data_IF_979076150543
#
_entry.id   IF_979076150543
#
_cell.length_a   1.000
_cell.length_b   1.000
_cell.length_c   1.000
_cell.angle_alpha   90.00
_cell.angle_beta   90.00
_cell.angle_gamma   90.00
#
_symmetry.space_group_name_H-M   'P 1'
#
loop_
_entity.id
_entity.type
_entity.pdbx_description
1 polymer ?
#
# COMPACT_ATOMS: atom_id res chain seq x y z
N UNK A 1 16.00 -2.53 8.40
CA UNK A 1 15.97 -2.34 6.94
C UNK A 1 16.57 -1.02 6.54
N UNK A 2 17.85 -1.87 6.16
CA UNK A 2 19.21 -0.93 5.79
C UNK A 2 18.67 -0.12 4.18
N UNK A 3 17.78 0.29 3.93
CA UNK A 3 17.44 1.18 2.53
C UNK A 3 16.83 2.49 3.30
N UNK A 4 17.10 3.44 3.03
CA UNK A 4 16.78 4.81 2.98
C UNK A 4 15.62 4.99 1.80
N UNK A 5 14.41 5.44 2.50
CA UNK A 5 13.09 5.63 1.73
C UNK A 5 12.89 7.27 1.62
N UNK A 6 12.56 7.47 0.63
CA UNK A 6 11.88 9.08 0.07
C UNK A 6 10.66 8.91 0.71
N UNK A 7 9.88 10.15 1.38
CA UNK A 7 8.25 10.19 1.23
C UNK A 7 8.15 11.79 1.05
N UNK A 8 6.77 12.21 0.03
CA UNK A 8 6.43 13.38 -0.06
C UNK A 8 5.41 13.00 0.82
N UNK A 9 5.33 14.37 1.62
CA UNK A 9 4.39 14.45 2.60
C UNK A 9 2.97 15.66 2.61
N UNK A 10 1.92 15.46 2.39
CA UNK A 10 1.58 16.99 1.66
C UNK A 10 0.88 17.72 2.46
N UNK A 11 1.07 18.91 2.76
CA UNK A 11 -0.14 19.28 3.73
C UNK A 11 -1.28 19.36 3.53
N UNK A 12 -2.15 19.27 5.24
CA UNK A 12 -3.41 18.57 5.35
C UNK A 12 -3.82 17.24 5.14
N UNK A 13 -2.70 16.20 4.95
CA UNK A 13 -2.78 14.78 5.11
C UNK A 13 -2.05 14.38 5.99
N UNK A 14 -2.42 13.15 6.79
CA UNK A 14 -2.27 12.60 7.55
C UNK A 14 -0.67 11.97 7.33
N UNK A 15 0.50 12.10 8.43
CA UNK A 15 1.70 11.44 8.52
C UNK A 15 1.88 11.02 9.76
N UNK A 16 2.47 9.87 9.99
CA UNK A 16 3.05 10.24 11.80
C UNK A 16 3.75 10.72 12.16
N UNK A 17 3.32 11.14 13.36
CA UNK A 17 3.71 12.57 14.20
C UNK A 17 5.34 12.72 14.30
N UNK A 18 5.66 11.34 14.78
CA UNK A 18 6.78 11.01 15.22
C UNK A 18 7.54 10.03 14.59
N UNK A 19 8.59 10.70 14.05
CA UNK A 19 9.31 10.06 12.91
C UNK A 19 10.52 9.10 13.06
N UNK A 20 10.77 9.33 14.22
CA UNK A 20 11.85 7.94 15.23
C UNK A 20 11.10 7.07 15.60
N UNK A 21 9.39 7.26 16.08
CA UNK A 21 8.58 5.85 16.42
C UNK A 21 8.27 5.38 15.43
N UNK A 22 7.99 6.31 13.96
CA UNK A 22 7.80 6.14 13.09
C UNK A 22 8.61 4.51 12.12
N UNK A 23 9.80 5.20 11.91
CA UNK A 23 10.99 3.80 11.74
C UNK A 23 11.05 2.68 12.54
N UNK A 24 10.58 2.68 13.86
CA UNK A 24 10.67 1.56 14.36
C UNK A 24 8.93 0.75 14.29
N UNK A 25 7.83 1.55 13.95
CA UNK A 25 6.98 0.55 13.53
C UNK A 25 7.52 -0.12 12.23
N UNK A 26 7.74 1.05 11.32
CA UNK A 26 7.96 0.13 10.14
C UNK A 26 8.88 -1.02 9.97
N UNK A 27 9.99 -0.64 11.04
CA UNK A 27 10.84 -2.07 11.34
C UNK A 27 10.22 -3.14 11.50
N UNK A 28 9.32 -2.59 12.47
CA UNK A 28 8.72 -4.50 13.40
C UNK A 28 8.08 -4.89 12.52
N UNK A 29 6.63 -3.85 11.58
CA UNK A 29 6.14 -4.64 10.86
C UNK A 29 6.66 -5.65 9.77
N UNK A 30 8.18 -5.00 9.28
CA UNK A 30 8.78 -5.98 7.84
C UNK A 30 9.30 -6.93 9.23
N UNK A 31 9.66 -7.31 9.98
CA UNK A 31 10.28 -8.14 11.03
C UNK A 31 8.70 -8.94 11.29
N UNK A 32 7.49 -8.48 11.25
CA UNK A 32 7.10 -9.52 11.46
C UNK A 32 6.42 -10.21 10.30
N UNK A 33 6.51 -9.40 9.35
CA UNK A 33 5.75 -9.92 7.84
C UNK A 33 7.04 -10.88 7.03
N UNK A 34 8.00 -11.62 8.03
CA UNK A 34 9.06 -12.65 7.74
C UNK A 34 8.07 -13.98 7.05
N UNK A 35 7.99 -14.67 6.24
CA UNK A 35 8.15 -15.86 5.58
C UNK A 35 6.69 -16.02 4.67
N UNK A 36 5.75 -15.31 4.53
CA UNK A 36 5.26 -14.95 3.50
C UNK A 36 6.34 -14.66 1.78
N UNK A 37 5.86 -15.71 0.51
CA UNK A 37 6.17 -15.08 -0.20
C UNK A 37 4.95 -14.72 -1.62
N UNK A 38 3.59 -14.98 -1.17
CA UNK A 38 2.54 -14.50 -1.79
C UNK A 38 2.09 -12.66 -1.54
N UNK A 39 1.01 -12.13 -1.81
CA UNK A 39 0.65 -10.87 -2.15
C UNK A 39 0.21 -10.45 -0.95
N UNK A 40 0.46 -8.69 -0.44
CA UNK A 40 0.22 -8.03 0.39
C UNK A 40 -1.41 -7.60 0.17
N UNK A 41 -2.15 -7.43 0.57
CA UNK A 41 -3.17 -6.34 0.67
C UNK A 41 -2.94 -5.27 1.78
N UNK A 42 -2.87 -3.91 1.41
CA UNK A 42 -3.02 -3.04 2.46
C UNK A 42 -4.21 -2.27 2.21
N UNK A 43 -4.91 -1.91 3.40
CA UNK A 43 -5.84 -0.83 3.40
C UNK A 43 -5.56 0.17 3.94
N UNK A 44 -5.90 1.50 3.57
CA UNK A 44 -6.10 2.61 4.34
C UNK A 44 -4.26 3.27 3.76
N UNK A 45 -3.58 3.03 3.15
CA UNK A 45 -2.05 2.97 2.88
C UNK A 45 -1.71 4.71 2.72
N UNK A 46 -2.33 5.43 2.75
CA UNK A 46 -2.22 7.09 3.23
C UNK A 46 -1.31 7.11 2.01
N UNK A 47 0.18 8.03 2.17
CA UNK A 47 1.39 8.23 1.10
C UNK A 47 1.78 6.75 1.03
N UNK A 48 1.45 5.82 1.35
CA UNK A 48 2.12 4.38 1.18
C UNK A 48 3.42 4.28 2.33
N UNK A 49 2.87 5.19 3.83
CA UNK A 49 4.04 4.67 4.36
C UNK A 49 4.32 3.25 4.82
N UNK A 50 3.46 2.34 5.44
CA UNK A 50 4.35 1.18 5.39
C UNK A 50 3.96 0.19 3.97
N UNK A 51 3.36 0.42 2.81
CA UNK A 51 3.40 0.08 1.97
C UNK A 51 4.91 -0.52 1.13
N UNK A 52 5.85 1.10 1.30
CA UNK A 52 6.52 1.03 0.27
C UNK A 52 7.97 0.02 1.38
N UNK A 53 8.12 0.03 2.67
CA UNK A 53 8.95 -1.31 2.95
C UNK A 53 8.74 -2.14 3.46
N UNK A 54 7.24 -2.62 3.28
CA UNK A 54 6.36 -3.82 3.33
C UNK A 54 6.74 -4.78 2.34
N UNK A 55 6.62 -3.82 0.48
CA UNK A 55 7.18 -3.78 -0.61
C UNK A 55 8.02 -5.05 -0.79
N UNK A 56 9.27 -5.02 0.14
CA UNK A 56 10.36 -5.63 0.51
C UNK A 56 10.51 -6.72 0.68
N UNK A 57 9.21 -7.27 1.41
CA UNK A 57 8.74 -8.78 1.76
C UNK A 57 7.86 -9.48 1.56
N UNK A 58 7.33 -9.15 0.21
CA UNK A 58 6.64 -9.79 -0.61
C UNK A 58 6.23 -9.75 -2.53
N UNK A 59 5.88 -10.55 -2.44
CA UNK A 59 6.18 -10.79 -4.19
C UNK A 59 5.13 -9.77 -5.18
N UNK A 60 4.54 -9.11 -4.98
CA UNK A 60 3.10 -7.76 -5.03
C UNK A 60 2.25 -7.87 -4.16
N UNK A 61 2.10 -6.14 -3.91
CA UNK A 61 1.55 -5.35 -3.45
C UNK A 61 0.37 -4.57 -4.05
N UNK A 62 -0.91 -4.78 -3.28
CA UNK A 62 -1.91 -4.11 -3.51
C UNK A 62 -2.00 -2.96 -2.61
N UNK A 63 -2.03 -1.62 -2.62
CA UNK A 63 -2.74 -1.03 -1.69
C UNK A 63 -3.41 0.02 -1.75
N UNK A 64 -4.91 0.28 -1.63
CA UNK A 64 -5.72 0.96 -1.26
C UNK A 64 -6.18 2.12 -0.59
N UNK A 65 -6.27 3.73 -1.21
CA UNK A 65 -6.93 4.32 -0.67
C UNK A 65 -7.77 5.39 -1.36
N UNK A 66 -8.16 6.08 -0.76
CA UNK A 66 -9.28 7.32 -0.86
C UNK A 66 -9.20 8.34 -1.43
N UNK A 67 -8.15 9.22 -0.82
CA UNK A 67 -7.94 10.61 -0.78
C UNK A 67 -6.71 10.56 -2.05
N UNK A 68 -7.14 11.70 -2.71
CA UNK A 68 -6.79 11.84 -4.10
C UNK A 68 -5.30 12.43 -3.63
N UNK A 69 -4.98 13.24 -2.92
CA UNK A 69 -3.49 13.68 -2.37
C UNK A 69 -2.77 12.86 -1.99
N UNK A 70 -3.77 11.77 -1.33
CA UNK A 70 -2.68 10.66 -0.63
C UNK A 70 -2.24 9.57 -1.68
N UNK A 71 -2.91 9.54 -2.59
CA UNK A 71 -2.46 8.52 -3.75
C UNK A 71 -1.71 8.76 -4.79
N UNK A 72 -1.90 10.42 -4.83
CA UNK A 72 -0.62 10.96 -5.63
C UNK A 72 0.32 11.05 -4.64
N UNK A 73 0.55 10.88 -3.56
CA UNK A 73 1.90 11.39 -2.81
C UNK A 73 2.00 9.92 -3.07
N UNK A 74 1.53 8.79 -2.92
CA UNK A 74 1.99 6.76 -2.87
C UNK A 74 2.63 6.73 -4.18
N UNK A 75 1.92 7.35 -5.70
CA UNK A 75 2.52 7.22 -6.78
C UNK A 75 3.89 7.57 -7.03
N UNK A 76 4.10 8.67 -6.78
CA UNK A 76 5.34 9.75 -6.35
C UNK A 76 6.41 9.22 -5.43
N UNK A 77 5.81 8.55 -4.69
CA UNK A 77 6.57 7.41 -3.74
C UNK A 77 7.13 6.27 -4.01
N UNK A 78 6.38 5.41 -4.82
CA UNK A 78 6.62 4.41 -5.59
C UNK A 78 7.61 4.43 -6.67
N UNK A 79 7.26 5.66 -6.94
CA UNK A 79 8.51 5.98 -8.27
C UNK A 79 10.00 6.65 -7.99
N UNK A 80 9.75 7.50 -6.79
CA UNK A 80 11.24 8.02 -6.50
C UNK A 80 11.88 6.90 -5.71
N UNK A 81 11.10 5.80 -5.37
CA UNK A 81 12.31 4.97 -4.43
C UNK A 81 12.23 3.51 -5.52
N UNK A 82 11.79 3.30 -6.48
CA UNK A 82 12.20 2.86 -7.82
C UNK A 82 11.39 1.44 -7.47
N UNK A 83 10.44 1.20 -7.00
CA UNK A 83 9.71 -0.23 -6.69
C UNK A 83 8.71 -0.22 -7.77
N UNK A 84 8.59 -1.31 -8.07
CA UNK A 84 7.44 -1.84 -9.35
C UNK A 84 7.18 -3.18 -8.84
N UNK A 85 6.94 -3.35 -7.50
CA UNK A 85 5.63 -4.56 -7.33
C UNK A 85 4.70 -3.63 -6.60
N UNK A 86 4.55 -2.81 -6.90
CA UNK A 86 3.22 -1.84 -6.08
C UNK A 86 2.66 -1.28 -6.79
N UNK A 87 1.12 -1.29 -6.69
CA UNK A 87 -0.02 -1.23 -7.42
C UNK A 87 -1.21 -0.31 -6.37
N UNK A 88 -1.12 0.82 -6.93
CA UNK A 88 -2.44 2.01 -5.76
C UNK A 88 -3.93 1.47 -6.16
N UNK A 89 -4.65 1.18 -5.82
CA UNK A 89 -5.89 1.96 -6.25
C UNK A 89 -6.86 1.98 -5.39
N UNK A 90 -7.71 2.92 -5.89
CA UNK A 90 -8.44 4.65 -5.19
C UNK A 90 -9.89 3.41 -5.09
N UNK A 91 -10.07 2.83 -3.71
CA UNK A 91 -10.85 2.00 -3.27
C UNK A 91 -11.32 2.37 -1.58
N UNK A 92 -12.35 2.24 -1.05
CA UNK A 92 -12.01 1.78 -0.04
C UNK A 92 -11.89 0.52 0.36
N UNK A 93 -12.03 0.05 1.67
CA UNK A 93 -11.90 -1.40 2.08
C UNK A 93 -13.74 -2.08 1.65
N UNK A 94 -14.34 -1.63 1.50
CA UNK A 94 -16.01 -1.47 1.35
C UNK A 94 -15.89 -1.60 -0.28
N UNK A 95 -15.69 -0.97 -0.84
CA UNK A 95 -15.29 -1.14 -2.09
C UNK A 95 -14.87 -2.21 -3.15
N UNK A 96 -13.12 -2.53 -2.32
CA UNK A 96 -12.16 -3.71 -2.57
C UNK A 96 -13.27 -5.24 -2.02
N UNK A 97 -13.74 -5.23 -1.14
CA UNK A 97 -14.66 -6.44 -1.04
C UNK A 97 -15.43 -6.81 -1.95
N UNK A 98 -16.31 -5.43 -2.33
CA UNK A 98 -17.10 -5.84 -3.27
C UNK A 98 -16.12 -6.67 -4.68
N UNK A 99 -15.58 -5.66 -5.29
CA UNK A 99 -14.52 -6.32 -6.22
C UNK A 99 -13.68 -7.32 -6.25
N UNK A 100 -12.98 -7.79 -5.19
CA UNK A 100 -12.84 -9.03 -4.60
C UNK A 100 -13.68 -10.50 -4.86
N UNK A 101 -14.94 -9.74 -3.98
CA UNK A 101 -16.24 -11.29 -4.43
C UNK A 101 -16.52 -11.29 -5.45
N UNK A 102 -16.37 -10.18 -6.57
CA UNK A 102 -16.53 -10.06 -8.16
C UNK A 102 -18.32 -9.36 -7.65
N UNK A 103 -18.67 -8.93 -7.10
CA UNK A 103 -19.84 -8.51 -6.77
C UNK A 103 -20.22 -7.35 -7.98
N UNK A 104 -19.29 -6.65 -8.11
CA UNK A 104 -18.95 -4.91 -9.20
C UNK A 104 -17.72 -4.96 -9.53
N UNK A 105 -17.85 -4.81 -11.14
CA UNK A 105 -16.68 -4.10 -11.62
C UNK A 105 -16.36 -2.40 -11.11
N UNK A 106 -15.60 -2.33 -10.79
CA UNK A 106 -14.95 -0.56 -10.41
C UNK A 106 -13.90 -0.57 -12.01
N UNK A 107 -14.22 0.87 -12.49
CA UNK A 107 -14.21 1.59 -13.72
C UNK A 107 -12.23 1.89 -13.32
N UNK A 108 -12.21 2.60 -11.84
CA UNK A 108 -11.00 2.33 -11.77
C UNK A 108 -9.76 1.67 -11.56
N UNK A 109 -10.26 0.84 -11.25
CA UNK A 109 -9.36 -0.67 -11.51
C UNK A 109 -8.68 -1.15 -12.83
N UNK A 110 -10.37 -0.76 -13.66
CA UNK A 110 -9.80 -0.91 -15.25
C UNK A 110 -8.51 -0.45 -15.81
N UNK A 111 -8.99 0.87 -15.53
CA UNK A 111 -7.83 2.52 -15.59
C UNK A 111 -6.63 2.57 -15.23
N UNK A 112 -6.28 2.02 -13.70
CA UNK A 112 -5.25 1.43 -13.14
C UNK A 112 -4.54 -0.05 -13.74
N UNK A 113 -5.05 -0.56 -15.19
CA UNK A 113 -4.85 -2.19 -15.03
C UNK A 113 -4.65 -3.20 -14.19
N UNK A 114 -5.44 -3.24 -13.28
CA UNK A 114 -5.23 -3.55 -11.44
C UNK A 114 -6.71 -4.65 -11.79
N UNK A 115 -6.10 -5.89 -12.22
CA UNK A 115 -7.24 -7.13 -12.00
C UNK A 115 -6.69 -8.13 -10.73
N UNK A 116 -7.47 -7.40 -9.85
CA UNK A 116 -7.77 -8.02 -8.48
C UNK A 116 -7.77 -9.62 -8.08
N UNK A 117 -8.42 -10.13 -9.27
CA UNK A 117 -8.81 -11.44 -9.15
C UNK A 117 -6.86 -12.44 -9.41
N UNK A 118 -6.10 -11.79 -10.57
CA UNK A 118 -4.52 -12.14 -10.62
C UNK A 118 -3.69 -12.06 -9.17
N UNK A 119 -4.32 -11.69 -7.84
CA UNK A 119 -3.73 -11.73 -6.47
C UNK A 119 -4.17 -12.78 -5.68
N UNK A 120 -3.21 -13.60 -5.63
CA UNK A 120 -2.96 -14.40 -4.10
C UNK A 120 -2.64 -13.69 -3.17
N UNK A 121 -3.44 -13.09 -2.42
CA UNK A 121 -3.45 -12.83 -0.76
C UNK A 121 -3.53 -13.67 0.22
N UNK A 122 -2.36 -13.90 1.10
CA UNK A 122 -2.50 -14.34 2.21
C UNK A 122 -2.36 -13.03 3.56
N UNK A 123 -1.63 -11.86 3.27
CA UNK A 123 -1.72 -11.45 4.50
C UNK A 123 -2.31 -9.66 4.09
N UNK A 124 -3.17 -9.40 5.19
CA UNK A 124 -3.65 -7.82 5.18
C UNK A 124 -3.07 -6.88 6.53
N UNK A 125 -2.82 -5.89 5.70
CA UNK A 125 -2.30 -5.09 6.47
C UNK A 125 -3.11 -3.58 6.91
N UNK A 126 -3.09 -3.33 8.28
CA UNK A 126 -4.38 -2.24 8.30
C UNK A 126 -3.67 -1.25 9.45
N UNK A 127 -3.75 0.10 9.27
CA UNK A 127 -3.26 0.77 10.25
C UNK A 127 -4.69 1.67 10.11
N UNK A 128 -5.57 1.94 11.01
CA UNK A 128 -6.81 2.52 10.73
C UNK A 128 -6.72 3.91 11.44
#
# INVERSE_FOLDING_TARGET
LNRSFKYKQIESSFTQPNAQVCKKMLQWACDAAEGSKKHLLELYCGNGNFTLPLSLKFERVLATELAKSSVYAAQWNIEQNQIDNIQVARLSAEEFTQAYQGEREFRRLQEANIDIQSYDFDTVFVDP
#
